data_IF_780320708156
#
_entry.id   IF_780320708156
#
_cell.length_a   1.000
_cell.length_b   1.000
_cell.length_c   1.000
_cell.angle_alpha   90.00
_cell.angle_beta   90.00
_cell.angle_gamma   90.00
#
_symmetry.space_group_name_H-M   'P 1'
#
loop_
_entity.id
_entity.type
_entity.pdbx_description
1 polymer ?
#
# COMPACT_ATOMS: atom_id res chain seq x y z
N UNK A 1 -17.24 10.04 -32.27
CA UNK A 1 -15.87 9.89 -33.24
C UNK A 1 -14.82 9.70 -32.58
N UNK A 2 -13.75 8.88 -33.17
CA UNK A 2 -12.39 8.18 -32.14
C UNK A 2 -11.74 9.38 -32.61
N UNK A 3 -11.11 10.02 -31.29
CA UNK A 3 -10.53 11.30 -31.96
C UNK A 3 -8.75 10.15 -31.69
N UNK A 4 -8.37 10.73 -33.03
CA UNK A 4 -6.71 9.77 -33.55
C UNK A 4 -5.83 10.16 -32.46
N UNK A 5 -5.02 9.36 -31.37
CA UNK A 5 -4.18 9.55 -30.97
C UNK A 5 -3.08 10.50 -31.17
N UNK A 6 -2.72 11.16 -29.84
CA UNK A 6 -1.75 12.12 -30.64
C UNK A 6 -0.49 11.44 -29.99
N UNK A 7 0.32 11.54 -31.22
CA UNK A 7 2.34 11.44 -31.01
C UNK A 7 3.01 12.50 -31.15
N UNK A 8 4.07 12.07 -30.12
CA UNK A 8 5.01 13.09 -30.06
C UNK A 8 5.91 13.38 -28.72
N UNK A 9 6.35 14.87 -28.50
CA UNK A 9 6.26 15.34 -27.40
C UNK A 9 5.46 15.91 -26.46
N UNK A 10 4.46 16.49 -27.60
CA UNK A 10 3.41 17.11 -26.84
C UNK A 10 1.81 16.02 -26.34
N UNK A 11 2.07 14.97 -26.75
CA UNK A 11 1.44 13.24 -26.12
C UNK A 11 1.54 13.57 -24.78
N UNK A 12 2.79 13.69 -24.37
CA UNK A 12 3.45 13.24 -23.06
C UNK A 12 2.61 13.82 -21.82
N UNK A 13 1.61 13.32 -21.42
CA UNK A 13 0.46 13.74 -19.87
C UNK A 13 1.16 14.05 -18.68
N UNK A 14 0.49 14.49 -17.63
CA UNK A 14 0.74 14.67 -16.48
C UNK A 14 0.44 16.09 -15.84
N UNK A 15 0.86 16.02 -14.47
CA UNK A 15 0.75 17.53 -13.67
C UNK A 15 2.17 18.26 -14.35
N UNK A 16 2.11 19.83 -14.25
CA UNK A 16 3.03 20.56 -14.39
C UNK A 16 4.18 19.86 -13.54
N UNK A 17 4.70 19.53 -12.80
CA UNK A 17 5.55 19.13 -11.72
C UNK A 17 6.32 17.63 -12.19
N UNK A 18 5.39 17.38 -12.57
CA UNK A 18 5.71 15.72 -13.30
C UNK A 18 6.18 16.18 -14.30
N UNK A 19 5.96 16.45 -15.02
CA UNK A 19 6.75 17.11 -16.55
C UNK A 19 8.10 18.28 -16.12
N UNK A 20 8.04 19.07 -15.19
CA UNK A 20 9.60 19.31 -15.40
C UNK A 20 10.58 18.15 -14.63
N UNK A 21 10.00 17.42 -13.61
CA UNK A 21 10.83 16.67 -12.98
C UNK A 21 11.55 15.55 -14.15
N UNK A 22 10.71 15.16 -15.50
CA UNK A 22 11.26 14.19 -16.34
C UNK A 22 11.92 14.81 -17.39
N UNK A 23 12.10 16.02 -17.32
CA UNK A 23 12.62 17.21 -18.32
C UNK A 23 14.13 17.11 -17.24
N UNK A 24 14.29 16.96 -16.32
CA UNK A 24 15.07 17.29 -15.57
C UNK A 24 16.16 15.99 -15.63
N UNK A 25 15.27 14.88 -15.71
CA UNK A 25 16.22 13.70 -15.72
C UNK A 25 16.71 13.34 -16.50
N UNK A 26 15.82 13.39 -17.76
CA UNK A 26 16.64 13.23 -19.26
C UNK A 26 18.05 14.48 -19.60
N UNK A 27 17.39 15.33 -19.34
CA UNK A 27 18.76 16.53 -18.87
C UNK A 27 20.18 16.34 -18.59
N UNK A 28 19.90 15.21 -17.41
CA UNK A 28 21.02 14.84 -16.49
C UNK A 28 21.36 13.38 -17.71
N UNK A 29 20.71 12.36 -18.17
CA UNK A 29 21.07 11.54 -18.89
C UNK A 29 21.38 11.42 -20.41
N UNK A 30 21.50 12.86 -20.60
CA UNK A 30 21.26 13.65 -21.76
C UNK A 30 23.14 13.97 -22.10
N UNK A 31 23.85 14.17 -20.41
CA UNK A 31 24.89 15.04 -20.13
C UNK A 31 24.81 16.34 -20.27
N UNK A 32 23.94 17.23 -20.52
CA UNK A 32 23.52 18.34 -20.21
C UNK A 32 23.62 18.79 -18.87
N UNK A 33 23.63 18.44 -17.84
CA UNK A 33 23.32 18.58 -16.58
C UNK A 33 23.74 17.82 -15.87
N UNK A 34 24.40 17.85 -14.76
CA UNK A 34 25.40 17.25 -13.26
C UNK A 34 23.80 16.81 -12.64
N UNK A 35 24.07 15.65 -12.00
CA UNK A 35 22.86 14.76 -10.92
C UNK A 35 22.91 15.85 -9.94
N UNK A 36 23.80 16.63 -9.15
CA UNK A 36 23.90 17.77 -8.20
C UNK A 36 22.85 19.03 -8.66
N UNK A 37 23.24 19.51 -9.91
CA UNK A 37 22.54 20.68 -10.68
C UNK A 37 21.15 19.85 -10.70
N UNK A 38 20.97 19.34 -10.84
CA UNK A 38 19.33 18.53 -11.33
C UNK A 38 18.23 18.38 -9.83
N UNK A 39 18.88 17.89 -8.90
CA UNK A 39 18.52 17.47 -7.52
C UNK A 39 18.15 19.35 -6.80
N UNK A 40 19.32 20.00 -7.32
CA UNK A 40 19.00 21.57 -6.78
C UNK A 40 17.67 22.20 -7.31
N UNK A 41 17.72 21.92 -8.97
CA UNK A 41 16.79 22.14 -9.50
C UNK A 41 15.08 21.76 -9.19
N UNK A 42 15.03 20.86 -8.63
CA UNK A 42 13.93 19.82 -8.44
C UNK A 42 13.55 20.20 -6.71
N UNK A 43 14.57 20.94 -5.91
CA UNK A 43 14.78 21.44 -4.73
C UNK A 43 14.61 19.53 -3.67
N UNK A 44 15.47 18.63 -4.31
CA UNK A 44 15.53 17.66 -3.29
C UNK A 44 17.09 17.44 -3.19
N UNK A 45 17.18 16.28 -2.17
CA UNK A 45 19.21 15.99 -1.87
C UNK A 45 19.26 15.34 -3.11
N UNK A 46 20.61 15.16 -3.09
CA UNK A 46 20.95 14.23 -4.80
C UNK A 46 20.29 12.49 -4.35
N UNK A 47 20.60 12.29 -3.05
CA UNK A 47 19.88 10.58 -2.68
C UNK A 47 18.95 10.39 -3.48
N UNK A 48 17.92 11.39 -3.24
CA UNK A 48 16.75 11.42 -3.73
C UNK A 48 16.66 11.52 -5.31
N UNK A 49 17.35 12.36 -5.72
CA UNK A 49 17.47 12.77 -7.36
C UNK A 49 17.51 11.24 -7.54
N UNK A 50 18.54 10.32 -7.06
CA UNK A 50 18.68 8.97 -7.93
C UNK A 50 17.57 7.99 -8.24
N UNK A 51 16.58 8.16 -6.35
CA UNK A 51 15.75 7.49 -5.86
C UNK A 51 14.60 7.28 -7.77
N UNK A 52 14.34 8.53 -7.81
CA UNK A 52 13.53 9.45 -8.82
C UNK A 52 13.75 8.77 -10.71
N UNK A 53 14.83 8.76 -10.62
CA UNK A 53 16.10 8.59 -11.81
C UNK A 53 15.41 7.21 -12.10
N UNK A 54 16.16 5.90 -10.86
CA UNK A 54 16.06 4.83 -11.12
C UNK A 54 14.07 4.45 -11.28
N UNK A 55 13.44 5.13 -10.48
CA UNK A 55 11.98 5.08 -10.58
C UNK A 55 11.37 5.58 -12.39
N UNK A 56 11.86 6.49 -12.82
CA UNK A 56 11.62 6.88 -14.20
C UNK A 56 11.91 5.66 -15.15
N UNK A 57 13.20 5.22 -15.08
CA UNK A 57 13.75 4.64 -16.00
C UNK A 57 13.10 2.74 -15.97
N UNK A 58 12.65 2.76 -14.39
CA UNK A 58 11.68 1.78 -14.28
C UNK A 58 10.30 1.82 -15.29
N UNK A 59 10.29 3.01 -14.82
CA UNK A 59 9.30 3.22 -15.80
C UNK A 59 8.98 2.96 -17.48
N UNK A 60 9.96 3.25 -17.98
CA UNK A 60 10.33 3.37 -19.77
C UNK A 60 10.34 1.77 -19.75
N UNK A 61 11.26 1.04 -18.85
CA UNK A 61 11.18 -0.51 -18.86
C UNK A 61 9.80 -1.22 -18.79
N UNK A 62 8.78 -0.75 -17.91
CA UNK A 62 7.88 -1.26 -17.82
C UNK A 62 6.73 -0.71 -18.99
N UNK A 63 6.91 0.30 -19.86
CA UNK A 63 6.19 0.69 -20.87
C UNK A 63 6.66 -0.09 -21.85
N UNK A 64 7.94 -0.39 -22.35
CA UNK A 64 8.58 -1.07 -23.22
C UNK A 64 8.24 -2.62 -23.16
N UNK A 65 8.02 -3.18 -21.92
CA UNK A 65 7.38 -4.56 -21.60
C UNK A 65 6.30 -4.56 -22.70
N UNK A 66 6.41 -5.99 -23.30
CA UNK A 66 5.43 -6.70 -24.54
C UNK A 66 4.32 -6.89 -23.59
N UNK A 67 3.08 -5.70 -23.69
CA UNK A 67 1.86 -6.45 -23.06
C UNK A 67 0.86 -7.47 -23.50
N UNK A 68 0.72 -8.12 -22.85
CA UNK A 68 -0.05 -9.44 -23.49
C UNK A 68 -1.31 -8.91 -24.04
N UNK A 69 -1.68 -9.71 -25.38
CA UNK A 69 -2.62 -9.40 -26.37
C UNK A 69 -4.00 -10.07 -26.05
N UNK A 70 -5.63 -9.06 -26.11
CA UNK A 70 -6.13 -9.17 -26.05
C UNK A 70 -6.98 -8.49 -24.41
N UNK A 71 -8.04 -9.37 -24.44
CA UNK A 71 -8.83 -8.49 -23.60
C UNK A 71 -8.06 -8.91 -22.01
N UNK A 72 -7.61 -8.60 -21.51
CA UNK A 72 -7.29 -9.28 -20.05
C UNK A 72 -8.79 -8.55 -18.79
N UNK A 73 -8.90 -9.54 -18.20
CA UNK A 73 -9.85 -10.02 -16.86
C UNK A 73 -8.32 -8.34 -15.58
N UNK A 74 -9.31 -7.57 -15.13
CA UNK A 74 -8.60 -6.54 -14.79
C UNK A 74 -9.09 -6.96 -13.12
N UNK A 75 -8.50 -6.42 -12.66
CA UNK A 75 -8.96 -6.99 -10.86
C UNK A 75 -9.79 -5.89 -10.51
N UNK A 76 -10.61 -5.08 -11.53
CA UNK A 76 -11.98 -4.49 -11.06
C UNK A 76 -12.79 -5.33 -11.53
N UNK A 77 -12.82 -5.76 -12.45
CA UNK A 77 -13.56 -7.05 -13.66
C UNK A 77 -13.84 -7.88 -12.20
N UNK A 78 -12.55 -8.40 -11.70
CA UNK A 78 -13.05 -8.99 -10.56
C UNK A 78 -13.66 -8.99 -9.17
N UNK A 79 -13.58 -8.02 -9.14
CA UNK A 79 -14.37 -7.04 -7.77
C UNK A 79 -16.08 -6.81 -8.30
N UNK A 80 -16.36 -6.54 -9.58
CA UNK A 80 -17.72 -6.29 -10.36
C UNK A 80 -18.51 -7.57 -10.14
N UNK A 81 -17.58 -8.69 -10.17
CA UNK A 81 -17.98 -10.49 -10.25
C UNK A 81 -18.38 -10.80 -8.65
N UNK A 82 -17.44 -10.46 -7.94
CA UNK A 82 -17.89 -10.39 -6.98
C UNK A 82 -18.85 -9.93 -5.69
N UNK A 83 -18.92 -8.54 -6.46
CA UNK A 83 -20.66 -7.72 -6.13
C UNK A 83 -21.33 -8.35 -6.23
N UNK A 84 -21.49 -9.02 -7.49
CA UNK A 84 -22.85 -9.68 -8.13
C UNK A 84 -23.08 -10.88 -7.48
N UNK A 85 -22.53 -11.55 -7.03
CA UNK A 85 -22.47 -13.10 -6.53
C UNK A 85 -22.78 -12.42 -4.58
N UNK A 86 -21.84 -11.50 -4.59
CA UNK A 86 -22.28 -11.39 -2.91
C UNK A 86 -24.01 -10.77 -2.79
N UNK A 87 -24.43 -9.72 -4.22
CA UNK A 87 -25.35 -9.36 -3.90
C UNK A 87 -26.63 -10.85 -4.33
N UNK A 88 -26.32 -11.58 -5.14
CA UNK A 88 -26.91 -12.75 -5.38
C UNK A 88 -27.23 -13.56 -3.92
N UNK A 89 -26.19 -13.45 -3.42
CA UNK A 89 -26.05 -14.80 -2.33
C UNK A 89 -27.06 -14.35 -0.75
N UNK A 90 -26.87 -12.74 -1.54
CA UNK A 90 -27.47 -12.38 0.15
C UNK A 90 -29.26 -12.41 -0.43
N UNK A 91 -29.29 -12.45 -1.33
CA UNK A 91 -30.86 -12.67 -1.40
C UNK A 91 -31.21 -13.91 -1.66
N UNK A 92 -30.54 -14.88 -2.04
CA UNK A 92 -30.89 -16.23 -1.61
C UNK A 92 -30.78 -16.16 -0.41
N UNK A 93 -30.18 -16.28 0.63
CA UNK A 93 -30.32 -16.27 2.23
C UNK A 93 -31.49 -15.17 3.01
N UNK A 94 -31.63 -14.47 1.95
CA UNK A 94 -32.83 -13.60 2.53
C UNK A 94 -34.01 -14.45 2.05
N UNK A 95 -34.21 -14.89 1.39
CA UNK A 95 -35.33 -15.95 0.45
C UNK A 95 -35.72 -17.39 1.39
N UNK A 96 -34.13 -18.17 1.68
CA UNK A 96 -34.32 -18.94 2.66
C UNK A 96 -34.43 -19.09 4.16
N UNK A 97 -33.86 -17.90 4.86
CA UNK A 97 -34.48 -17.32 6.07
C UNK A 97 -35.91 -16.77 6.14
N UNK A 98 -36.75 -16.49 5.19
CA UNK A 98 -37.79 -16.24 4.85
C UNK A 98 -38.85 -17.46 5.06
N UNK A 99 -38.69 -18.55 3.82
CA UNK A 99 -39.04 -19.45 4.18
C UNK A 99 -39.19 -20.64 5.39
N UNK A 100 -37.57 -20.69 5.82
CA UNK A 100 -37.11 -21.25 7.37
C UNK A 100 -38.36 -20.75 8.39
N UNK A 101 -38.74 -19.14 8.49
CA UNK A 101 -39.15 -18.52 9.62
C UNK A 101 -40.56 -18.96 9.07
N UNK A 102 -40.99 -19.37 7.95
CA UNK A 102 -42.53 -19.83 7.96
C UNK A 102 -43.01 -21.10 8.28
N UNK A 103 -41.43 -22.05 7.85
CA UNK A 103 -42.41 -23.22 8.24
C UNK A 103 -42.04 -23.42 10.06
N UNK A 104 -41.05 -22.57 10.38
CA UNK A 104 -41.20 -22.88 11.93
C UNK A 104 -42.49 -22.17 12.52
N UNK A 105 -43.00 -21.07 12.25
CA UNK A 105 -44.37 -20.86 12.36
C UNK A 105 -45.42 -21.84 11.76
N UNK A 106 -45.67 -22.72 10.70
CA UNK A 106 -46.57 -23.60 11.10
C UNK A 106 -46.52 -24.70 11.71
N UNK A 107 -45.33 -25.17 12.24
CA UNK A 107 -44.72 -25.92 13.17
C UNK A 107 -44.95 -25.88 14.72
N UNK A 108 -44.85 -24.59 14.80
CA UNK A 108 -45.51 -23.84 16.12
C UNK A 108 -44.07 -23.92 16.87
N UNK A 109 -42.73 -23.82 16.58
CA UNK A 109 -41.40 -23.84 16.74
C UNK A 109 -41.16 -22.29 17.28
N UNK A 110 -40.79 -21.98 18.72
CA UNK A 110 -39.89 -20.81 18.80
C UNK A 110 -39.39 -20.34 18.27
N UNK A 111 -39.37 -18.68 17.56
CA UNK A 111 -38.44 -18.39 17.06
C UNK A 111 -37.55 -18.54 17.33
N UNK A 112 -35.84 -18.47 16.81
CA UNK A 112 -35.12 -18.74 17.86
C UNK A 112 -34.37 -16.91 17.90
N UNK A 113 -34.44 -16.75 19.13
CA UNK A 113 -34.27 -15.28 19.42
C UNK A 113 -32.91 -15.09 19.09
N UNK A 114 -32.67 -14.38 18.15
CA UNK A 114 -31.60 -13.17 18.24
C UNK A 114 -30.79 -12.91 19.87
N UNK A 115 -29.60 -13.98 19.46
CA UNK A 115 -28.48 -13.04 20.61
C UNK A 115 -28.80 -11.30 20.84
N UNK A 116 -29.14 -10.61 21.08
CA UNK A 116 -29.17 -9.27 21.52
C UNK A 116 -27.73 -9.47 22.76
N UNK A 117 -26.81 -7.66 21.77
CA UNK A 117 -25.78 -7.55 23.28
C UNK A 117 -26.43 -7.45 24.02
N UNK A 118 -25.91 -7.62 25.10
CA UNK A 118 -27.01 -7.41 26.39
C UNK A 118 -26.38 -5.39 27.09
N UNK A 119 -27.47 -5.09 26.70
CA UNK A 119 -28.11 -3.66 27.59
C UNK A 119 -27.93 -3.87 28.53
N UNK A 120 -27.49 -4.53 29.61
CA UNK A 120 -27.63 -4.20 30.95
C UNK A 120 -26.05 -3.20 31.17
N UNK A 121 -26.39 -2.39 31.80
CA UNK A 121 -25.30 -1.86 32.50
C UNK A 121 -23.94 -0.90 32.11
N UNK A 122 -23.94 -0.16 32.50
CA UNK A 122 -22.73 0.85 31.84
C UNK A 122 -21.31 -0.27 32.82
N UNK A 123 -21.08 -1.35 32.64
CA UNK A 123 -19.64 -2.19 33.12
C UNK A 123 -18.90 -1.30 32.61
N UNK A 124 -17.64 -0.55 33.31
CA UNK A 124 -16.52 0.38 33.00
C UNK A 124 -16.25 -0.41 32.71
N UNK A 125 -15.46 0.30 31.17
CA UNK A 125 -14.93 -0.92 30.30
C UNK A 125 -13.32 -1.32 30.85
N UNK A 126 -13.09 -2.15 31.61
CA UNK A 126 -11.74 -3.18 32.07
C UNK A 126 -10.83 -2.15 31.00
N UNK A 127 -9.79 -1.35 31.00
CA UNK A 127 -8.59 -0.86 30.48
C UNK A 127 -8.28 -1.97 30.19
N UNK A 128 -8.00 -1.93 28.68
CA UNK A 128 -6.88 -2.56 27.95
C UNK A 128 -5.92 -3.03 28.44
N UNK A 129 -5.46 -4.38 29.46
CA UNK A 129 -4.04 -4.24 29.60
C UNK A 129 -3.30 -4.19 28.21
N UNK A 130 -2.25 -3.55 27.67
CA UNK A 130 -1.79 -3.45 26.38
C UNK A 130 -0.59 -4.50 26.78
N UNK A 131 -1.00 -5.94 26.50
CA UNK A 131 0.07 -7.14 27.06
C UNK A 131 0.06 -8.14 25.83
N UNK A 132 -0.45 -7.91 24.51
CA UNK A 132 0.40 -9.18 23.85
C UNK A 132 -0.12 -8.85 22.62
N UNK A 133 -1.06 -7.71 22.33
CA UNK A 133 -0.93 -7.00 20.51
C UNK A 133 -0.38 -6.38 20.34
N UNK A 134 -0.13 -5.14 21.49
CA UNK A 134 1.17 -4.09 21.07
C UNK A 134 2.34 -4.79 21.39
N UNK A 135 3.02 -6.08 22.28
CA UNK A 135 4.19 -6.16 22.20
C UNK A 135 4.50 -7.39 21.00
N UNK A 136 3.98 -7.46 20.24
CA UNK A 136 3.78 -8.08 18.77
C UNK A 136 4.29 -7.13 17.67
N UNK A 137 3.36 -6.27 17.86
CA UNK A 137 3.76 -4.94 16.73
C UNK A 137 5.09 -4.45 17.67
N UNK A 138 5.13 -3.78 18.96
CA UNK A 138 6.55 -3.76 18.91
C UNK A 138 7.80 -4.73 18.60
N UNK A 139 8.10 -6.07 18.78
CA UNK A 139 8.74 -6.52 18.52
C UNK A 139 8.85 -7.15 16.94
N UNK A 140 7.63 -6.19 15.91
CA UNK A 140 7.93 -6.64 14.82
C UNK A 140 8.89 -5.39 14.26
N UNK A 141 8.23 -3.89 14.80
CA UNK A 141 8.86 -2.72 14.74
C UNK A 141 10.40 -2.70 14.85
N UNK A 142 10.56 -3.58 15.91
CA UNK A 142 12.19 -3.42 16.46
C UNK A 142 12.80 -4.53 15.81
N UNK A 143 12.31 -5.28 14.99
CA UNK A 143 12.96 -6.12 14.23
C UNK A 143 13.41 -5.80 13.04
N UNK A 144 12.20 -5.01 12.27
CA UNK A 144 12.87 -4.18 11.47
C UNK A 144 13.42 -3.23 11.79
N UNK A 145 13.47 -2.13 12.85
CA UNK A 145 14.83 -1.54 13.12
C UNK A 145 16.00 -1.46 13.60
N UNK A 146 16.17 -2.89 14.27
CA UNK A 146 17.26 -3.94 14.74
C UNK A 146 18.00 -4.23 13.14
N UNK A 147 17.67 -4.68 11.55
CA UNK A 147 18.15 -4.86 10.81
C UNK A 147 19.01 -3.63 10.71
N UNK A 148 18.44 -2.56 10.70
CA UNK A 148 19.15 -0.78 10.63
C UNK A 148 19.94 -0.37 11.57
N UNK A 149 20.15 -1.17 12.57
CA UNK A 149 21.35 -0.55 14.10
C UNK A 149 22.29 -1.21 14.23
N UNK A 150 22.25 -2.48 14.03
CA UNK A 150 23.46 -3.80 13.85
C UNK A 150 24.52 -3.66 12.92
N UNK A 151 24.54 -2.41 11.85
CA UNK A 151 25.23 -2.43 10.91
C UNK A 151 26.44 -1.12 10.58
N UNK A 152 26.53 -0.63 11.42
CA UNK A 152 27.49 0.23 11.87
C UNK A 152 27.37 1.09 13.02
N UNK A 153 28.70 0.60 14.05
CA UNK A 153 30.01 1.71 14.73
C UNK A 153 30.68 0.21 15.60
N UNK A 154 31.76 -0.33 14.17
CA UNK A 154 33.02 -0.82 14.91
C UNK A 154 33.99 0.36 14.29
N UNK A 155 34.61 1.19 16.00
CA UNK A 155 36.31 1.42 15.22
C UNK A 155 36.33 1.61 16.70
N UNK A 156 37.51 0.91 17.35
CA UNK A 156 38.18 1.71 18.63
C UNK A 156 39.27 2.58 18.22
N UNK A 157 39.57 3.28 19.22
CA UNK A 157 41.92 3.31 19.09
C UNK A 157 41.85 2.76 20.47
N UNK A 158 43.25 2.32 20.20
CA UNK A 158 44.46 2.06 21.10
C UNK A 158 44.86 2.93 21.81
N UNK A 159 45.93 2.74 22.35
CA UNK A 159 46.48 2.23 23.63
C UNK A 159 47.52 3.79 24.67
N UNK A 160 47.20 3.64 25.97
CA UNK A 160 48.31 4.82 26.33
C UNK A 160 48.30 4.29 27.83
N UNK A 161 49.72 3.52 27.85
CA UNK A 161 50.87 2.98 29.30
C UNK A 161 50.52 3.81 30.47
N UNK A 162 50.85 3.20 31.40
CA UNK A 162 51.54 4.22 32.61
C UNK A 162 50.69 4.43 34.15
N UNK A 163 50.52 3.53 34.59
CA UNK A 163 51.37 4.07 36.11
C UNK A 163 50.73 3.27 37.40
N UNK A 164 51.96 2.90 38.28
CA UNK A 164 52.00 2.60 39.64
C UNK A 164 51.01 3.09 40.65
N UNK A 165 50.94 2.49 41.28
CA UNK A 165 50.67 2.46 43.10
C UNK A 165 50.26 1.36 43.43
#
# INVERSE_FOLDING_TARGET
MKTKPKIGPAAVSGSLPARKQAALVLEVLSGLRSPSEAASAMGVAVNRYYQLETRALQGVVDALEPKPRGRQRKPEDEIEVLKKDAARLKNELSRTTALLRSTQRSLGLPAVKKKQPDETGGKKRRRRKPVVRALKHLSHLKKEGGAEADAETGTGPEPASEASA
#
